data_IF_115444518179
#
_entry.id   IF_115444518179
#
_cell.length_a   1.000
_cell.length_b   1.000
_cell.length_c   1.000
_cell.angle_alpha   90.00
_cell.angle_beta   90.00
_cell.angle_gamma   90.00
#
_symmetry.space_group_name_H-M   'P 1'
#
loop_
_entity.id
_entity.type
_entity.pdbx_description
1 polymer ?
#
# COMPACT_ATOMS: atom_id res chain seq x y z
N UNK A 1 31.94 -6.97 -56.39
CA UNK A 1 32.32 -6.41 -55.41
C UNK A 1 31.35 -5.27 -56.05
N UNK A 2 30.52 -4.62 -55.64
CA UNK A 2 29.72 -3.59 -56.05
C UNK A 2 28.87 -2.94 -54.89
N UNK A 3 28.62 -1.86 -54.42
CA UNK A 3 28.87 0.02 -54.25
C UNK A 3 29.25 0.57 -52.97
N UNK A 4 29.65 1.27 -53.34
CA UNK A 4 29.18 3.07 -53.37
C UNK A 4 28.23 3.76 -53.19
N UNK A 5 28.89 4.90 -51.71
CA UNK A 5 27.85 5.91 -51.45
C UNK A 5 26.70 5.66 -50.56
N UNK A 6 26.78 5.90 -49.40
CA UNK A 6 25.99 7.95 -48.76
C UNK A 6 25.82 7.44 -47.23
N UNK A 7 26.46 8.51 -46.76
CA UNK A 7 26.12 10.34 -46.74
C UNK A 7 26.06 10.46 -45.37
N UNK A 8 27.26 11.67 -45.09
CA UNK A 8 27.49 12.53 -43.92
C UNK A 8 26.19 13.11 -44.46
N UNK A 9 24.99 13.29 -43.10
CA UNK A 9 24.11 14.00 -43.64
C UNK A 9 23.49 14.48 -41.58
N UNK A 10 24.43 15.02 -41.63
CA UNK A 10 24.54 16.43 -40.55
C UNK A 10 22.71 17.11 -40.58
N UNK A 11 21.67 15.94 -40.65
CA UNK A 11 20.08 16.17 -40.25
C UNK A 11 20.66 16.38 -38.56
N UNK A 12 20.63 17.31 -37.56
CA UNK A 12 19.83 17.52 -36.58
C UNK A 12 18.58 16.40 -36.66
N UNK A 13 18.91 15.20 -36.27
CA UNK A 13 17.96 13.95 -35.88
C UNK A 13 18.01 15.00 -34.38
N UNK A 14 16.67 15.02 -33.86
CA UNK A 14 16.24 15.25 -32.47
C UNK A 14 16.24 14.13 -31.87
N UNK A 15 17.20 13.78 -30.81
CA UNK A 15 17.53 12.63 -30.43
C UNK A 15 16.05 13.04 -29.28
N UNK A 16 14.93 12.39 -29.78
CA UNK A 16 13.95 11.81 -28.92
C UNK A 16 14.07 10.61 -28.90
N UNK A 17 14.56 11.15 -27.35
CA UNK A 17 15.23 10.25 -26.40
C UNK A 17 13.58 9.20 -26.15
N UNK A 18 13.48 8.24 -26.73
CA UNK A 18 12.37 7.45 -26.84
C UNK A 18 12.58 6.97 -25.11
N UNK A 19 11.79 8.15 -24.69
CA UNK A 19 11.39 7.80 -23.27
C UNK A 19 10.20 7.08 -23.11
N UNK A 20 9.95 6.44 -22.73
CA UNK A 20 8.60 4.72 -22.41
C UNK A 20 7.26 6.09 -21.87
N UNK A 21 6.81 6.97 -22.95
CA UNK A 21 5.74 7.33 -22.53
C UNK A 21 4.60 6.85 -21.96
N UNK A 22 4.65 6.94 -20.87
CA UNK A 22 3.68 6.38 -20.16
C UNK A 22 2.54 6.55 -20.04
N UNK A 23 1.86 7.79 -20.26
CA UNK A 23 0.72 8.24 -20.95
C UNK A 23 0.36 8.05 -22.37
N UNK A 24 1.22 7.55 -23.36
CA UNK A 24 1.49 6.75 -24.55
C UNK A 24 0.58 5.23 -24.22
N UNK A 25 1.67 4.96 -23.37
CA UNK A 25 1.58 3.10 -23.12
C UNK A 25 0.29 2.80 -22.64
N UNK A 26 -0.54 3.76 -21.42
CA UNK A 26 -1.28 3.76 -20.88
C UNK A 26 -2.98 4.02 -21.50
N UNK A 27 -2.58 5.26 -22.65
CA UNK A 27 -3.87 4.89 -23.11
C UNK A 27 -3.50 3.92 -24.75
N UNK A 28 -2.93 3.26 -25.15
CA UNK A 28 -2.48 2.43 -26.08
C UNK A 28 -3.32 1.19 -25.37
N UNK A 29 -3.13 1.00 -23.90
CA UNK A 29 -4.22 -0.08 -23.12
C UNK A 29 -3.21 -1.17 -22.97
N UNK A 30 -1.99 -1.48 -22.90
CA UNK A 30 -0.37 -2.10 -22.47
C UNK A 30 -0.90 -2.38 -20.69
N UNK A 31 -1.13 -3.25 -20.78
CA UNK A 31 -0.87 -3.99 -19.32
C UNK A 31 0.16 -2.90 -18.32
N UNK A 32 -0.27 -3.21 -17.43
CA UNK A 32 0.84 -2.06 -16.14
C UNK A 32 2.07 -2.40 -15.98
N UNK A 33 1.72 -4.05 -16.02
CA UNK A 33 3.37 -4.89 -15.99
C UNK A 33 4.07 -4.54 -17.10
N UNK A 34 3.69 -4.76 -18.36
CA UNK A 34 4.16 -4.07 -19.81
C UNK A 34 4.82 -2.54 -19.41
N UNK A 35 3.93 -1.44 -18.85
CA UNK A 35 4.25 0.11 -19.06
C UNK A 35 5.54 0.03 -17.84
N UNK A 36 5.37 -0.23 -16.73
CA UNK A 36 6.13 -0.32 -15.71
C UNK A 36 8.02 -1.06 -16.35
N UNK A 37 7.60 -1.95 -17.09
CA UNK A 37 8.81 -2.90 -17.86
C UNK A 37 9.36 -2.18 -18.90
N UNK A 38 8.99 -1.59 -19.86
CA UNK A 38 9.43 -0.62 -20.59
C UNK A 38 9.46 0.66 -19.89
N UNK A 39 9.28 1.15 -18.59
CA UNK A 39 9.61 2.86 -18.50
C UNK A 39 11.00 1.82 -17.54
N UNK A 40 10.95 1.13 -17.04
CA UNK A 40 12.37 0.76 -16.14
C UNK A 40 13.27 0.28 -16.88
N UNK A 41 13.07 -0.47 -18.55
CA UNK A 41 13.86 -0.67 -19.44
C UNK A 41 14.58 0.59 -19.96
N UNK A 42 13.96 1.74 -20.37
CA UNK A 42 14.06 2.78 -20.74
C UNK A 42 14.98 3.80 -19.43
N UNK A 43 15.62 2.89 -18.21
CA UNK A 43 16.20 3.91 -17.29
C UNK A 43 15.34 5.03 -16.67
N UNK A 44 13.97 4.71 -16.82
CA UNK A 44 13.11 5.72 -15.69
C UNK A 44 13.29 5.31 -14.11
N UNK A 45 13.40 6.56 -13.33
CA UNK A 45 13.34 6.23 -12.09
C UNK A 45 11.96 5.91 -11.37
N UNK A 46 11.84 5.17 -10.70
CA UNK A 46 10.26 4.75 -9.92
C UNK A 46 9.91 5.66 -9.64
N UNK A 47 10.52 6.59 -8.60
CA UNK A 47 9.80 8.35 -8.46
C UNK A 47 9.29 8.94 -9.94
N UNK A 48 9.50 9.00 -11.28
CA UNK A 48 9.03 9.44 -12.34
C UNK A 48 8.55 8.45 -12.96
N UNK A 49 8.08 7.23 -12.97
CA UNK A 49 7.19 6.47 -13.50
C UNK A 49 5.98 6.60 -12.34
N UNK A 50 6.25 6.86 -11.46
CA UNK A 50 4.80 7.09 -10.06
C UNK A 50 4.12 8.64 -10.17
N UNK A 51 5.10 9.39 -10.52
CA UNK A 51 5.06 11.06 -10.82
C UNK A 51 4.13 11.25 -11.79
N UNK A 52 4.59 10.20 -12.96
CA UNK A 52 3.72 10.24 -14.35
C UNK A 52 2.33 9.91 -14.26
N UNK A 53 2.39 8.82 -13.88
CA UNK A 53 0.92 7.89 -13.52
C UNK A 53 0.06 8.66 -12.44
N UNK A 54 0.30 8.90 -11.33
CA UNK A 54 -0.23 9.99 -10.50
C UNK A 54 -1.04 11.59 -11.45
N UNK A 55 -0.09 11.87 -12.24
CA UNK A 55 -0.61 13.26 -13.43
C UNK A 55 -1.27 12.47 -14.06
N UNK A 56 -1.66 11.12 -14.16
CA UNK A 56 -2.43 10.72 -15.62
C UNK A 56 -3.55 10.28 -14.75
N UNK A 57 -3.49 9.50 -14.31
CA UNK A 57 -4.65 8.85 -12.68
C UNK A 57 -4.23 8.40 -11.51
N UNK A 58 -4.37 9.07 -10.71
CA UNK A 58 -3.73 8.97 -9.13
C UNK A 58 -4.31 7.98 -8.92
N UNK A 59 -5.34 6.71 -9.06
CA UNK A 59 -6.01 5.57 -8.81
C UNK A 59 -5.09 4.45 -9.28
N UNK A 60 -4.48 4.37 -10.42
CA UNK A 60 -3.64 4.14 -11.34
C UNK A 60 -2.35 3.52 -10.56
N UNK A 61 -2.22 4.06 -9.44
CA UNK A 61 -0.69 4.16 -8.68
C UNK A 61 -0.40 3.31 -7.72
N UNK A 62 -2.00 2.90 -7.50
CA UNK A 62 -1.99 1.81 -6.55
C UNK A 62 -1.77 -0.02 -7.29
N UNK A 63 -2.28 0.38 -8.53
CA UNK A 63 -2.43 -0.90 -9.15
C UNK A 63 -0.61 -1.40 -10.09
N UNK A 64 0.16 0.24 -10.21
CA UNK A 64 1.21 -0.35 -10.13
C UNK A 64 2.39 -0.32 -9.34
N UNK A 65 2.20 -0.03 -7.66
CA UNK A 65 2.84 -0.60 -6.83
C UNK A 65 2.24 -2.23 -6.48
N UNK A 66 1.00 -2.28 -6.78
CA UNK A 66 0.44 -4.09 -6.71
C UNK A 66 1.23 -4.63 -7.53
N UNK A 67 1.67 -4.45 -9.46
CA UNK A 67 1.88 -5.11 -9.74
C UNK A 67 3.88 -5.11 -9.45
N UNK A 68 4.16 -4.21 -8.98
CA UNK A 68 5.72 -4.04 -8.59
C UNK A 68 5.94 -4.88 -7.63
N UNK A 69 5.31 -4.72 -6.30
CA UNK A 69 5.66 -5.65 -5.41
C UNK A 69 5.23 -6.75 -5.07
N UNK A 70 4.29 -7.60 -6.25
CA UNK A 70 4.10 -9.00 -6.47
C UNK A 70 5.07 -9.09 -7.38
N UNK A 71 6.11 -8.37 -8.06
CA UNK A 71 7.15 -8.67 -9.01
C UNK A 71 8.85 -8.87 -8.35
N UNK A 72 8.57 -7.99 -7.41
CA UNK A 72 9.49 -7.67 -6.23
C UNK A 72 9.11 -7.18 -4.45
N UNK A 73 8.81 -8.44 -3.72
CA UNK A 73 8.38 -7.94 -2.52
C UNK A 73 9.43 -7.67 -1.63
N UNK A 74 10.37 -8.05 -1.56
CA UNK A 74 11.66 -7.26 -0.86
C UNK A 74 11.62 -6.21 -1.14
N UNK A 75 11.42 -5.33 -2.42
CA UNK A 75 11.56 -4.06 -2.68
C UNK A 75 10.31 -3.38 -2.19
N UNK A 76 9.09 -3.53 -1.27
CA UNK A 76 8.07 -3.00 -1.34
C UNK A 76 8.10 -1.76 -0.61
N UNK A 77 9.04 -1.30 -0.03
CA UNK A 77 9.20 -0.44 1.20
C UNK A 77 9.28 0.89 0.06
N UNK A 78 10.14 0.57 -0.63
CA UNK A 78 10.75 1.47 -1.35
C UNK A 78 10.29 2.08 -2.37
N UNK A 79 9.39 1.00 -2.76
CA UNK A 79 8.42 0.89 -3.76
C UNK A 79 6.82 1.81 -3.38
N UNK A 80 6.65 1.60 -2.38
CA UNK A 80 5.43 2.40 -1.60
C UNK A 80 5.78 3.59 -1.04
N UNK A 81 7.20 4.04 -0.43
CA UNK A 81 7.48 5.19 -0.39
C UNK A 81 7.86 5.89 -1.67
N UNK A 82 7.91 5.93 -2.56
CA UNK A 82 7.77 6.02 -3.86
C UNK A 82 6.50 6.56 -4.45
N UNK A 83 5.33 5.52 -4.36
CA UNK A 83 4.41 6.11 -4.97
C UNK A 83 3.53 6.75 -3.97
N UNK A 84 3.77 6.72 -2.57
CA UNK A 84 3.32 7.57 -1.29
C UNK A 84 3.29 8.98 -1.78
N UNK A 85 5.31 9.46 -2.08
CA UNK A 85 5.18 10.78 -2.56
C UNK A 85 4.96 11.59 -3.60
N UNK A 86 5.08 10.74 -4.41
CA UNK A 86 3.99 11.02 -5.75
C UNK A 86 2.91 11.01 -5.58
N UNK A 87 1.85 10.20 -4.76
CA UNK A 87 0.31 10.48 -4.73
C UNK A 87 -0.13 10.19 -3.44
N UNK A 88 -0.01 11.57 -2.73
CA UNK A 88 0.15 11.20 -0.72
C UNK A 88 -1.43 10.91 -1.14
N UNK A 89 -2.38 11.47 -0.97
CA UNK A 89 -3.78 11.39 -1.08
C UNK A 89 -3.91 10.12 -1.07
N UNK A 90 -3.39 8.87 -2.12
CA UNK A 90 -3.68 7.45 -2.09
C UNK A 90 -2.81 6.71 -1.31
N UNK A 91 -2.53 7.18 -0.55
CA UNK A 91 -1.61 6.58 0.43
C UNK A 91 -1.98 5.35 1.22
N UNK A 92 -3.75 5.22 1.15
CA UNK A 92 -4.37 4.36 2.08
C UNK A 92 -4.38 3.04 0.85
N UNK A 93 -4.82 4.03 -0.33
CA UNK A 93 -4.79 2.82 -1.34
C UNK A 93 -3.53 1.92 -1.93
N UNK A 94 -2.34 2.56 -1.82
CA UNK A 94 -1.03 2.47 -2.12
C UNK A 94 -0.47 1.28 -0.50
N UNK A 95 -1.15 1.52 0.49
CA UNK A 95 -0.66 0.68 1.15
C UNK A 95 -1.32 -0.45 0.98
N UNK A 96 -2.63 -0.51 1.13
CA UNK A 96 -3.72 -1.55 1.34
C UNK A 96 -2.96 -2.33 -0.38
N UNK A 97 -2.98 -2.09 -1.18
CA UNK A 97 -2.53 -2.74 -2.21
C UNK A 97 -0.76 -3.89 -2.30
N UNK A 98 -0.01 -2.55 -1.54
CA UNK A 98 1.23 -3.56 -0.96
C UNK A 98 0.94 -4.60 -0.36
N UNK A 99 -0.06 -4.33 0.65
CA UNK A 99 0.10 -5.57 1.75
C UNK A 99 -1.05 -6.85 1.05
N UNK A 100 -1.70 -6.15 0.29
CA UNK A 100 -2.95 -7.09 -0.47
C UNK A 100 -1.60 -8.17 -1.73
N UNK A 101 -0.95 -7.46 -2.05
CA UNK A 101 0.12 -8.03 -2.97
C UNK A 101 1.53 -9.06 -2.35
N UNK A 102 0.97 -8.88 -1.04
CA UNK A 102 1.74 -9.98 -0.14
C UNK A 102 3.32 -9.30 0.56
N UNK A 103 3.63 -8.03 0.76
CA UNK A 103 4.27 -7.32 1.40
C UNK A 103 3.95 -7.40 2.68
N UNK A 104 4.81 -7.41 3.70
CA UNK A 104 4.56 -7.16 4.92
C UNK A 104 3.98 -6.05 5.02
N UNK A 105 3.15 -5.56 6.36
CA UNK A 105 2.37 -5.19 6.93
C UNK A 105 3.05 -3.93 7.60
N UNK A 106 3.68 -4.46 8.19
CA UNK A 106 4.90 -3.46 9.80
C UNK A 106 5.41 -2.57 8.38
N UNK A 107 6.62 -3.49 7.41
CA UNK A 107 7.44 -2.10 6.80
C UNK A 107 6.62 -1.51 6.16
N UNK A 108 5.41 -1.91 5.30
CA UNK A 108 4.66 -1.17 4.54
C UNK A 108 4.73 0.37 5.17
N UNK A 109 3.98 0.19 6.47
CA UNK A 109 3.15 1.20 6.98
C UNK A 109 4.53 2.14 7.59
N UNK A 110 5.46 1.86 8.24
CA UNK A 110 6.45 2.39 8.08
C UNK A 110 7.45 3.13 7.33
N UNK A 111 7.55 2.45 6.30
CA UNK A 111 7.54 3.27 4.64
C UNK A 111 6.55 4.06 4.67
N UNK A 112 5.30 4.11 4.71
CA UNK A 112 4.31 4.94 4.31
C UNK A 112 4.85 6.44 4.98
N UNK A 113 4.56 6.11 6.16
CA UNK A 113 4.37 7.20 7.29
C UNK A 113 5.84 7.59 7.49
N UNK A 114 7.33 6.76 6.79
CA UNK A 114 8.69 7.90 6.49
C UNK A 114 8.15 8.99 5.17
N UNK A 115 7.60 8.21 4.36
CA UNK A 115 6.80 9.24 3.20
C UNK A 115 6.32 10.31 3.27
N UNK A 116 5.38 10.00 4.44
CA UNK A 116 4.50 11.08 4.77
C UNK A 116 3.28 11.28 4.45
N UNK A 117 2.84 9.66 4.88
CA UNK A 117 1.42 9.03 4.86
C UNK A 117 0.72 9.59 5.88
N UNK A 118 -0.38 9.82 6.12
CA UNK A 118 -0.78 10.23 7.50
C UNK A 118 -1.91 9.03 8.76
N UNK A 119 -1.05 8.90 9.29
CA UNK A 119 -0.82 7.37 10.30
C UNK A 119 -2.17 6.91 10.50
N UNK A 120 -3.13 8.11 10.84
CA UNK A 120 -4.80 7.41 11.05
C UNK A 120 -5.47 7.20 10.20
N UNK A 121 -5.04 7.56 8.87
CA UNK A 121 -5.77 6.44 7.62
C UNK A 121 -5.43 5.44 6.97
N UNK A 122 -3.90 5.07 7.34
CA UNK A 122 -3.52 4.09 6.91
C UNK A 122 -3.27 2.86 8.46
N UNK A 123 -3.52 2.87 9.49
CA UNK A 123 -3.95 2.31 10.77
C UNK A 123 -5.16 1.99 10.78
N UNK A 124 -5.77 2.86 10.87
CA UNK A 124 -7.66 2.71 10.80
C UNK A 124 -8.43 1.43 9.64
N UNK A 125 -7.64 1.47 8.07
CA UNK A 125 -7.81 0.96 7.07
C UNK A 125 -7.11 -0.57 7.47
N UNK A 126 -5.95 -0.96 8.32
CA UNK A 126 -5.24 -2.31 8.45
C UNK A 126 -6.18 -2.55 9.17
N UNK A 127 -6.73 -1.80 10.47
CA UNK A 127 -7.69 -2.72 11.69
C UNK A 127 -9.35 -2.56 11.11
N UNK A 128 -9.74 -2.44 10.33
CA UNK A 128 -10.87 -2.95 9.63
C UNK A 128 -10.73 -3.75 8.94
N UNK A 129 -9.81 -4.83 9.03
CA UNK A 129 -9.34 -5.96 8.45
C UNK A 129 -9.60 -6.41 7.03
N UNK A 130 -8.53 -7.31 6.72
CA UNK A 130 -8.25 -7.73 4.93
C UNK A 130 -9.95 -8.45 5.05
N UNK A 131 -10.61 -8.71 3.76
CA UNK A 131 -11.86 -9.39 3.56
C UNK A 131 -11.47 -10.27 3.35
N UNK A 132 -10.08 -10.49 2.26
CA UNK A 132 -9.28 -11.70 2.40
C UNK A 132 -8.46 -12.79 3.59
N UNK A 133 -8.75 -12.52 4.74
CA UNK A 133 -8.69 -12.97 5.97
C UNK A 133 -10.28 -13.77 6.03
N UNK A 134 -9.99 -14.92 5.38
CA UNK A 134 -11.38 -16.05 6.11
C UNK A 134 -10.55 -16.45 7.05
N UNK A 135 -11.09 -15.34 8.21
CA UNK A 135 -11.52 -16.13 9.33
C UNK A 135 -11.99 -17.61 9.61
N UNK A 136 -11.36 -18.63 9.41
CA UNK A 136 -11.90 -20.04 10.21
C UNK A 136 -12.91 -19.28 11.39
N UNK A 137 -13.87 -18.59 11.30
CA UNK A 137 -14.37 -17.40 12.06
C UNK A 137 -15.15 -18.52 12.75
N UNK A 138 -14.87 -17.76 14.10
CA UNK A 138 -16.19 -18.03 15.49
C UNK A 138 -17.37 -18.35 15.40
N UNK A 139 -17.64 -18.31 13.63
CA UNK A 139 -19.17 -17.98 13.11
C UNK A 139 -19.41 -16.69 13.71
N UNK A 140 -19.01 -15.24 14.30
CA UNK A 140 -19.67 -14.60 14.43
C UNK A 140 -19.55 -13.29 13.82
N UNK A 141 -21.03 -12.69 13.09
CA UNK A 141 -21.34 -12.08 12.05
C UNK A 141 -20.70 -10.65 12.74
N UNK A 142 -20.32 -9.96 11.81
CA UNK A 142 -20.56 -8.18 12.33
C UNK A 142 -21.32 -7.33 13.01
N UNK A 143 -21.82 -7.38 13.98
CA UNK A 143 -22.39 -6.81 14.83
C UNK A 143 -23.07 -7.81 16.20
N UNK A 144 -22.51 -9.23 15.59
CA UNK A 144 -22.63 -9.69 17.15
C UNK A 144 -21.63 -9.59 18.41
N UNK A 145 -21.69 -8.89 19.07
CA UNK A 145 -21.09 -8.65 20.72
C UNK A 145 -21.48 -10.46 21.21
N UNK A 146 -20.67 -11.10 20.02
CA UNK A 146 -20.79 -12.79 21.01
C UNK A 146 -20.44 -12.66 22.74
N UNK A 147 -21.49 -13.54 23.25
CA UNK A 147 -22.17 -13.48 24.74
C UNK A 147 -21.55 -12.93 25.44
N UNK A 148 -21.62 -12.08 26.07
CA UNK A 148 -21.88 -11.21 27.37
C UNK A 148 -20.53 -12.28 27.90
N UNK A 149 -19.06 -12.07 27.83
CA UNK A 149 -18.24 -12.12 28.79
C UNK A 149 -18.20 -11.66 30.38
N UNK A 150 -19.70 -12.59 31.14
CA UNK A 150 -19.39 -11.88 32.21
C UNK A 150 -17.64 -12.02 32.72
N UNK A 151 -17.35 -10.70 33.40
CA UNK A 151 -16.03 -11.21 34.06
C UNK A 151 -16.29 -12.14 34.90
N UNK A 152 -15.14 -12.85 35.65
CA UNK A 152 -15.29 -13.38 36.51
C UNK A 152 -15.38 -12.58 37.98
N UNK A 153 -16.38 -13.04 38.62
CA UNK A 153 -16.71 -11.83 39.73
C UNK A 153 -15.86 -11.14 40.79
N UNK A 154 -15.09 -9.73 40.79
CA UNK A 154 -14.27 -9.15 41.51
C UNK A 154 -15.07 -9.68 42.76
N UNK A 155 -14.58 -10.29 43.92
CA UNK A 155 -14.78 -11.14 44.92
C UNK A 155 -15.87 -10.34 45.30
N UNK A 156 -16.94 -10.85 46.02
CA UNK A 156 -17.90 -10.07 46.49
C UNK A 156 -17.32 -10.32 47.84
N UNK A 157 -16.94 -8.69 48.17
CA UNK A 157 -16.43 -8.44 49.42
C UNK A 157 -17.72 -8.94 50.56
N UNK A 158 -17.64 -9.94 51.10
CA UNK A 158 -17.82 -10.49 52.65
C UNK A 158 -16.87 -10.13 53.71
N UNK A 159 -16.19 -8.92 53.24
CA UNK A 159 -15.72 -7.93 54.01
C UNK A 159 -16.82 -7.71 54.78
N UNK A 160 -17.64 -8.88 56.05
CA UNK A 160 -17.88 -8.61 57.36
C UNK A 160 -17.21 -7.64 58.91
N UNK A 161 -17.10 -6.50 58.23
CA UNK A 161 -16.50 -5.58 59.53
C UNK A 161 -17.38 -5.51 60.66
N UNK A 162 -17.36 -5.85 61.43
CA UNK A 162 -17.26 -5.21 62.69
C UNK A 162 -18.51 -4.41 63.29
N UNK A 163 -19.48 -4.81 63.94
CA UNK A 163 -20.87 -4.60 64.46
C UNK A 163 -21.56 -5.10 66.11
N UNK A 164 -20.97 -4.39 66.90
CA UNK A 164 -21.58 -4.70 68.13
C UNK A 164 -21.16 -5.29 69.23
N UNK A 165 -21.40 -5.72 70.45
CA UNK A 165 -21.34 -5.86 71.42
C UNK A 165 -21.12 -4.58 72.29
N UNK A 166 -22.32 -3.88 72.87
CA UNK A 166 -22.67 -3.12 73.76
C UNK A 166 -22.87 -3.01 74.88
N UNK A 167 -22.37 -3.34 75.67
CA UNK A 167 -22.71 -3.77 77.68
C UNK A 167 -23.92 -2.81 77.65
N UNK A 168 -24.79 -3.96 78.55
CA UNK A 168 -25.34 -3.32 79.63
C UNK A 168 -25.77 -4.24 80.49
N UNK A 169 -25.44 -3.94 81.78
CA UNK A 169 -25.94 -4.76 83.13
C UNK A 169 -25.61 -6.18 84.19
#
# INVERSE_FOLDING_TARGET
>A
MRHLIIGVVAGMFPLYSAFADIPSDIASGLSISEVVSNATADGQSVESIFQQVAAINPDTVALVVSAMVSANPDAADSIVAAAITAAPDKAQDITSAAISSGADADAVITAAIGAGADPTSITEATAAGNPQGQGRGLGIAPGQTGRAVTPPPFGSNAGGGGGGIGSPS
#
